data_IF_007582195414
#
_entry.id   IF_007582195414
#
_cell.length_a   1.000
_cell.length_b   1.000
_cell.length_c   1.000
_cell.angle_alpha   90.00
_cell.angle_beta   90.00
_cell.angle_gamma   90.00
#
_symmetry.space_group_name_H-M   'P 1'
#
loop_
_entity.id
_entity.type
_entity.pdbx_description
1 polymer ?
#
# COMPACT_ATOMS: atom_id res chain seq x y z
N UNK A 1 -11.10 -0.73 -15.78
CA UNK A 1 -9.85 -0.40 -14.09
C UNK A 1 -9.02 -1.41 -14.04
N UNK A 2 -7.85 -1.33 -14.40
CA UNK A 2 -7.05 -2.68 -13.68
C UNK A 2 -7.18 -3.02 -12.24
N UNK A 3 -6.89 -4.42 -11.89
CA UNK A 3 -6.99 -4.83 -10.45
C UNK A 3 -5.77 -4.21 -9.98
N UNK A 4 -5.77 -3.89 -8.26
CA UNK A 4 -4.52 -3.20 -7.53
C UNK A 4 -3.56 -4.56 -7.85
N UNK A 5 -3.89 -5.91 -7.75
CA UNK A 5 -3.29 -7.18 -7.44
C UNK A 5 -2.39 -7.26 -9.15
N UNK A 6 -3.11 -6.74 -9.94
CA UNK A 6 -1.93 -6.75 -11.36
C UNK A 6 -1.30 -5.35 -11.45
N UNK A 7 -1.63 -4.44 -11.02
CA UNK A 7 -0.92 -3.77 -11.06
C UNK A 7 0.20 -3.34 -10.09
N UNK A 8 0.47 -4.52 -8.97
CA UNK A 8 1.63 -4.80 -7.86
C UNK A 8 2.45 -5.31 -8.45
N UNK A 9 1.57 -6.35 -9.30
CA UNK A 9 2.82 -7.53 -10.50
C UNK A 9 3.39 -6.82 -11.46
N UNK A 10 2.46 -5.41 -12.44
CA UNK A 10 2.88 -4.75 -13.42
C UNK A 10 4.52 -3.91 -12.73
N UNK A 11 3.65 -3.36 -11.32
CA UNK A 11 4.84 -2.62 -10.76
C UNK A 11 6.34 -3.37 -10.53
N UNK A 12 6.23 -4.81 -9.41
CA UNK A 12 7.56 -5.32 -9.37
C UNK A 12 8.45 -5.73 -10.78
N UNK A 13 7.54 -5.72 -12.10
CA UNK A 13 8.24 -5.73 -13.08
C UNK A 13 9.26 -4.68 -13.78
N UNK A 14 9.19 -3.61 -13.17
CA UNK A 14 9.94 -2.57 -13.03
C UNK A 14 8.24 -1.51 -14.08
N UNK A 15 7.12 -1.88 -14.36
CA UNK A 15 6.71 -1.15 -14.57
C UNK A 15 6.21 0.85 -13.80
N UNK A 16 6.69 1.73 -14.48
CA UNK A 16 6.52 2.90 -13.41
C UNK A 16 4.95 3.54 -13.71
N UNK A 17 4.67 3.13 -14.78
CA UNK A 17 3.06 3.68 -15.14
C UNK A 17 2.22 3.06 -14.26
N UNK A 18 2.54 1.82 -13.81
CA UNK A 18 1.29 0.93 -12.89
C UNK A 18 1.97 1.80 -11.19
N UNK A 19 2.94 2.07 -10.91
CA UNK A 19 3.59 2.58 -9.55
C UNK A 19 2.53 3.73 -9.61
N UNK A 20 2.67 4.78 -10.90
CA UNK A 20 1.89 6.08 -10.48
C UNK A 20 0.60 5.63 -10.31
N UNK A 21 -0.22 4.70 -11.01
CA UNK A 21 -1.65 4.30 -10.93
C UNK A 21 -2.23 4.28 -9.15
N UNK A 22 -1.11 3.71 -8.41
CA UNK A 22 -1.08 3.17 -7.23
C UNK A 22 -1.28 4.01 -6.91
N UNK A 23 -0.03 4.66 -6.60
CA UNK A 23 0.06 6.17 -5.90
C UNK A 23 -1.13 6.75 -6.14
N UNK A 24 -1.53 7.19 -7.14
CA UNK A 24 -2.72 7.86 -7.23
C UNK A 24 -4.21 7.76 -6.66
N UNK A 25 -4.56 5.99 -6.70
CA UNK A 25 -5.33 5.85 -5.75
C UNK A 25 -4.99 5.28 -4.23
N UNK A 26 -3.91 5.18 -4.03
CA UNK A 26 -3.99 5.92 -2.30
C UNK A 26 -3.58 7.12 -2.33
N UNK A 27 -3.97 7.99 -3.28
CA UNK A 27 -3.58 9.86 -2.57
C UNK A 27 -5.07 10.11 -1.93
N UNK A 28 -6.35 9.47 -1.88
CA UNK A 28 -7.03 10.21 -0.85
C UNK A 28 -7.04 9.41 0.51
N UNK A 29 -6.26 8.52 0.93
CA UNK A 29 -6.20 7.86 2.04
C UNK A 29 -4.53 8.85 2.55
N UNK A 30 -3.70 8.90 1.88
CA UNK A 30 -2.36 9.82 2.10
C UNK A 30 -3.02 11.01 2.89
N UNK A 31 -3.69 11.65 2.03
CA UNK A 31 -4.00 13.08 2.18
C UNK A 31 -4.87 12.82 3.71
N UNK A 32 -5.57 11.67 3.67
CA UNK A 32 -6.66 12.16 5.15
C UNK A 32 -5.33 11.73 6.29
N UNK A 33 -4.51 11.23 6.29
CA UNK A 33 -3.18 11.19 7.26
C UNK A 33 -2.60 11.72 7.46
N UNK A 34 -2.46 12.94 6.15
CA UNK A 34 -1.75 14.59 6.91
C UNK A 34 -2.43 15.68 7.41
N UNK A 35 -3.91 15.44 7.63
CA UNK A 35 -4.78 16.17 8.09
C UNK A 35 -4.60 15.92 9.52
N UNK A 36 -3.42 15.47 10.01
CA UNK A 36 -3.35 15.28 11.94
C UNK A 36 -1.50 15.57 12.05
N UNK A 37 -0.98 16.05 11.02
CA UNK A 37 0.03 16.37 10.94
C UNK A 37 0.41 17.94 11.10
N UNK A 38 1.20 18.73 11.47
CA UNK A 38 1.79 19.60 11.78
C UNK A 38 2.00 20.19 9.88
N UNK A 39 1.54 21.41 9.65
CA UNK A 39 1.46 21.98 8.29
C UNK A 39 3.00 22.12 8.00
N UNK A 40 4.27 22.21 8.97
CA UNK A 40 5.39 22.27 8.46
C UNK A 40 5.80 21.28 7.92
N UNK A 41 5.45 19.86 8.44
CA UNK A 41 6.34 18.42 8.41
C UNK A 41 5.30 17.55 7.49
N UNK A 42 3.96 18.39 7.00
CA UNK A 42 3.30 17.50 6.22
C UNK A 42 4.13 17.55 4.48
N UNK A 43 4.80 18.18 4.41
CA UNK A 43 5.25 18.34 3.05
C UNK A 43 5.88 16.61 3.11
N UNK A 44 7.33 16.62 4.24
CA UNK A 44 7.96 15.63 4.44
C UNK A 44 7.11 14.33 4.34
N UNK A 45 6.25 14.01 5.27
CA UNK A 45 5.86 13.57 5.94
C UNK A 45 4.57 13.00 4.28
N UNK A 46 4.26 13.52 3.62
CA UNK A 46 3.66 12.98 2.12
C UNK A 46 4.75 12.59 1.25
N UNK A 47 6.27 12.68 1.46
CA UNK A 47 7.31 12.27 0.73
C UNK A 47 7.46 10.62 1.13
N UNK A 48 8.08 10.85 2.17
CA UNK A 48 7.96 9.64 2.98
C UNK A 48 6.57 8.90 2.82
N UNK A 49 5.36 8.78 2.31
CA UNK A 49 4.10 7.92 2.67
C UNK A 49 4.53 7.42 1.33
N UNK A 50 4.57 8.14 0.53
CA UNK A 50 4.90 8.25 -1.29
C UNK A 50 6.01 7.10 -1.23
N UNK A 51 7.04 7.29 -0.35
CA UNK A 51 8.37 6.33 -0.70
C UNK A 51 7.66 5.02 0.01
N UNK A 52 7.48 4.88 1.38
CA UNK A 52 7.09 3.91 1.54
C UNK A 52 5.94 3.06 0.87
N UNK A 53 4.93 3.58 0.50
CA UNK A 53 4.15 2.71 -0.36
C UNK A 53 4.68 1.89 -1.35
N UNK A 54 5.69 3.35 -2.45
CA UNK A 54 6.84 2.10 -3.57
C UNK A 54 7.27 1.11 -2.38
N UNK A 55 8.15 1.05 -1.63
CA UNK A 55 8.87 0.02 -1.12
C UNK A 55 7.86 -0.83 -1.05
N UNK A 56 6.86 -0.82 -0.38
CA UNK A 56 5.95 -2.11 0.13
C UNK A 56 5.30 -2.71 -1.00
N UNK A 57 4.89 -1.67 -2.46
CA UNK A 57 4.75 -2.26 -3.08
C UNK A 57 5.39 -3.04 -4.03
N UNK A 58 6.96 -3.07 -4.22
CA UNK A 58 7.92 -3.74 -4.44
C UNK A 58 8.06 -5.27 -3.85
N UNK A 59 8.15 -4.71 -2.82
CA UNK A 59 8.45 -6.03 -1.97
C UNK A 59 7.66 -6.78 -1.26
N UNK A 60 5.98 -6.52 -1.78
CA UNK A 60 4.86 -7.38 -1.70
C UNK A 60 4.74 -8.82 -2.40
N UNK A 61 5.21 -9.63 -0.79
CA UNK A 61 5.10 -11.39 -1.07
C UNK A 61 3.57 -11.69 -1.46
N UNK A 62 3.24 -12.28 -2.42
CA UNK A 62 2.36 -12.36 -2.94
C UNK A 62 1.88 -14.01 -2.32
N UNK A 63 2.65 -15.27 -1.60
CA UNK A 63 2.47 -16.02 -1.23
C UNK A 63 2.45 -16.09 0.32
N UNK A 64 3.30 -14.97 0.67
CA UNK A 64 2.58 -14.71 2.10
C UNK A 64 1.25 -14.26 3.11
N UNK A 65 0.60 -14.08 1.65
CA UNK A 65 -1.13 -12.86 1.91
C UNK A 65 -1.65 -14.04 2.13
N UNK A 66 -2.38 -14.28 3.63
CA UNK A 66 -3.50 -15.26 3.74
C UNK A 66 -4.74 -15.21 2.31
N UNK A 67 -4.81 -15.59 2.46
CA UNK A 67 -6.26 -16.04 1.78
C UNK A 67 -7.53 -15.96 2.48
N UNK A 68 -8.74 -15.33 2.93
CA UNK A 68 -9.70 -15.02 3.68
C UNK A 68 -10.22 -16.09 4.62
N UNK A 69 -9.50 -17.52 4.34
CA UNK A 69 -10.12 -18.55 5.03
C UNK A 69 -9.18 -18.55 6.14
N UNK A 70 -8.07 -18.40 5.64
CA UNK A 70 -6.41 -18.76 6.27
C UNK A 70 -6.76 -17.44 7.13
N UNK A 71 -7.15 -16.18 6.91
CA UNK A 71 -7.08 -14.91 7.78
C UNK A 71 -8.24 -15.50 8.94
N UNK A 72 -9.72 -16.07 8.40
CA UNK A 72 -10.73 -16.00 9.87
C UNK A 72 -9.96 -17.42 10.93
N UNK A 73 -8.92 -17.88 10.51
CA UNK A 73 -8.76 -19.09 11.27
C UNK A 73 -7.56 -18.36 12.16
N UNK A 74 -6.26 -17.67 11.54
CA UNK A 74 -5.72 -16.76 12.66
C UNK A 74 -6.08 -16.15 13.03
N UNK A 75 -7.49 -15.38 13.06
CA UNK A 75 -8.15 -14.67 13.66
C UNK A 75 -8.61 -15.36 14.68
N UNK A 76 -9.03 -16.37 14.66
CA UNK A 76 -9.65 -17.17 16.10
C UNK A 76 -8.32 -17.69 17.27
N UNK A 77 -7.23 -17.87 16.72
CA UNK A 77 -6.19 -18.26 17.27
C UNK A 77 -5.46 -17.39 18.12
N UNK A 78 -5.44 -15.73 17.27
CA UNK A 78 -5.16 -15.20 18.61
C UNK A 78 -6.21 -14.33 19.40
N UNK A 79 -7.27 -15.19 19.83
CA UNK A 79 -8.40 -15.02 20.72
C UNK A 79 -7.89 -15.81 22.16
N UNK A 80 -7.43 -16.99 21.95
CA UNK A 80 -6.68 -17.14 23.33
C UNK A 80 -5.75 -17.65 23.94
#
# INVERSE_FOLDING_TARGET
MAKLVDLTKQAQNSDTAAISIILERFEPKIKASLQQTPIQEQADLYQELRIKLIEMVREFDFNKTYNFTEFKQKQSEFKH
#
